data_IF_893012556427
#
_entry.id   IF_893012556427
#
_cell.length_a   1.000
_cell.length_b   1.000
_cell.length_c   1.000
_cell.angle_alpha   90.00
_cell.angle_beta   90.00
_cell.angle_gamma   90.00
#
_symmetry.space_group_name_H-M   'P 1'
#
loop_
_entity.id
_entity.type
_entity.pdbx_description
1 polymer ?
#
# COMPACT_ATOMS: atom_id res chain seq x y z
N UNK A 1 29.15 -29.80 -5.27
CA UNK A 1 27.97 -28.61 -4.78
C UNK A 1 28.81 -27.91 -3.76
N UNK A 2 28.89 -26.77 -3.97
CA UNK A 2 29.92 -25.93 -2.78
C UNK A 2 28.30 -25.82 -1.75
N UNK A 3 28.52 -25.54 -0.45
CA UNK A 3 27.70 -25.52 0.37
C UNK A 3 26.92 -24.13 0.41
N UNK A 4 25.68 -23.82 0.62
CA UNK A 4 24.80 -22.58 -0.39
C UNK A 4 26.14 -21.40 1.36
N UNK A 5 25.72 -20.22 1.22
CA UNK A 5 26.34 -19.33 1.88
C UNK A 5 24.90 -19.01 2.73
N UNK A 6 25.12 -18.49 3.82
CA UNK A 6 24.02 -17.73 4.75
C UNK A 6 23.96 -16.66 5.34
N UNK A 7 23.53 -15.96 5.65
CA UNK A 7 23.97 -14.37 6.39
C UNK A 7 22.62 -14.71 7.72
N UNK A 8 22.64 -14.12 8.92
CA UNK A 8 21.93 -14.17 9.47
C UNK A 8 22.02 -12.74 9.88
N UNK A 9 20.50 -12.37 10.13
CA UNK A 9 20.24 -10.86 11.04
C UNK A 9 19.15 -11.37 12.34
N UNK A 10 19.35 -10.39 13.25
CA UNK A 10 18.86 -10.52 14.62
C UNK A 10 17.63 -9.03 14.59
N UNK A 11 16.37 -9.06 14.36
CA UNK A 11 15.40 -7.89 13.77
C UNK A 11 14.36 -7.70 14.95
N UNK A 12 14.36 -6.23 15.21
CA UNK A 12 13.22 -6.30 16.44
C UNK A 12 11.60 -5.99 16.03
N UNK A 13 10.80 -6.96 16.02
CA UNK A 13 9.29 -6.20 15.71
C UNK A 13 8.76 -6.52 16.84
N UNK A 14 7.03 -6.63 16.21
CA UNK A 14 6.35 -6.73 17.13
C UNK A 14 6.40 -7.72 18.75
N UNK A 15 7.13 -8.67 19.21
CA UNK A 15 7.46 -9.77 20.06
C UNK A 15 8.65 -9.11 20.74
N UNK A 16 8.76 -9.63 21.88
CA UNK A 16 9.64 -9.58 23.49
C UNK A 16 10.78 -9.84 22.44
N UNK A 17 11.19 -10.94 21.90
CA UNK A 17 12.27 -11.15 21.45
C UNK A 17 12.40 -11.07 20.29
N UNK A 18 13.75 -10.57 19.45
CA UNK A 18 14.30 -10.09 17.82
C UNK A 18 13.80 -11.66 17.09
N UNK A 19 12.69 -11.41 15.90
CA UNK A 19 12.75 -12.21 15.21
C UNK A 19 13.83 -12.32 14.07
N UNK A 20 14.26 -13.49 13.76
CA UNK A 20 15.72 -14.33 12.78
C UNK A 20 14.80 -14.08 11.73
N UNK A 21 16.11 -13.44 10.57
CA UNK A 21 16.08 -13.59 9.22
C UNK A 21 17.15 -13.90 8.57
N UNK A 22 16.78 -14.74 7.68
CA UNK A 22 18.39 -16.04 7.52
C UNK A 22 18.04 -15.52 5.72
N UNK A 23 19.27 -14.89 5.30
CA UNK A 23 19.53 -14.88 3.97
C UNK A 23 20.50 -16.11 3.50
N UNK A 24 20.32 -16.82 2.23
CA UNK A 24 20.51 -18.03 1.88
C UNK A 24 20.70 -17.46 0.05
N UNK A 25 22.26 -17.54 -0.29
CA UNK A 25 22.79 -17.77 -1.40
C UNK A 25 23.04 -19.10 -1.85
N UNK A 26 21.89 -19.64 -2.87
CA UNK A 26 21.59 -21.01 -3.71
C UNK A 26 22.92 -20.99 -4.90
N UNK A 27 22.99 -20.08 -5.81
CA UNK A 27 23.81 -20.12 -6.50
C UNK A 27 23.79 -18.83 -7.28
N UNK A 28 24.71 -18.42 -7.76
CA UNK A 28 25.18 -16.86 -8.76
C UNK A 28 24.52 -16.15 -8.16
N UNK A 29 23.30 -15.31 -8.72
CA UNK A 29 22.73 -14.12 -8.03
C UNK A 29 21.06 -14.88 -7.57
N UNK A 30 20.93 -15.96 -7.55
CA UNK A 30 19.90 -16.44 -6.96
C UNK A 30 19.81 -16.14 -5.38
N UNK A 31 18.81 -15.74 -4.57
CA UNK A 31 18.43 -15.35 -3.21
C UNK A 31 17.68 -16.23 -2.54
N UNK A 32 17.41 -16.06 -1.33
CA UNK A 32 15.99 -16.33 -0.45
C UNK A 32 15.96 -15.69 0.54
N UNK A 33 15.50 -15.13 1.27
CA UNK A 33 15.39 -14.61 2.44
C UNK A 33 14.11 -15.49 3.46
N UNK A 34 14.56 -15.77 4.30
CA UNK A 34 13.32 -16.42 5.32
C UNK A 34 12.86 -16.05 6.71
N UNK A 35 11.90 -15.50 7.34
CA UNK A 35 12.03 -15.27 8.52
C UNK A 35 10.90 -15.68 9.37
N UNK A 36 11.39 -15.34 10.61
CA UNK A 36 10.80 -16.21 11.50
C UNK A 36 9.42 -15.76 12.33
N UNK A 37 8.89 -14.58 11.66
CA UNK A 37 7.74 -14.05 12.17
C UNK A 37 6.69 -14.23 11.66
N UNK A 38 5.49 -13.65 12.28
CA UNK A 38 4.38 -14.75 11.48
C UNK A 38 3.58 -14.59 10.35
N UNK A 39 3.99 -13.08 9.54
CA UNK A 39 4.11 -13.17 8.35
C UNK A 39 5.11 -14.23 8.04
N UNK A 40 6.54 -13.78 7.81
CA UNK A 40 7.49 -14.71 7.31
C UNK A 40 7.35 -16.47 7.13
N UNK A 41 6.77 -17.04 8.37
CA UNK A 41 5.98 -18.65 8.53
C UNK A 41 4.74 -18.66 7.69
N UNK A 42 4.09 -17.76 7.26
CA UNK A 42 3.09 -17.87 6.53
C UNK A 42 3.12 -17.73 5.28
N UNK A 43 4.55 -17.61 4.90
CA UNK A 43 5.03 -17.40 3.33
C UNK A 43 4.98 -15.99 2.89
N UNK A 44 4.10 -14.99 3.61
CA UNK A 44 3.92 -13.50 3.11
C UNK A 44 5.65 -12.81 2.85
N UNK A 45 5.09 -11.35 2.71
CA UNK A 45 5.79 -10.16 2.77
C UNK A 45 6.23 -9.60 3.84
N UNK A 46 7.40 -9.43 4.42
CA UNK A 46 7.16 -8.86 5.79
C UNK A 46 7.75 -8.00 6.07
N UNK A 47 7.47 -6.50 6.74
CA UNK A 47 8.95 -5.38 7.05
C UNK A 47 10.01 -5.69 7.54
N UNK A 48 10.06 -6.48 7.78
CA UNK A 48 11.51 -7.56 8.31
C UNK A 48 12.30 -7.54 7.58
N UNK A 49 12.28 -8.61 5.96
CA UNK A 49 12.76 -9.05 4.76
C UNK A 49 12.97 -8.09 4.55
N UNK A 50 11.91 -7.36 3.70
CA UNK A 50 11.97 -6.06 2.87
C UNK A 50 13.29 -5.07 3.45
N UNK A 51 12.56 -4.50 4.37
CA UNK A 51 14.00 -3.66 4.95
C UNK A 51 15.52 -4.09 4.73
N UNK A 52 15.51 -5.40 5.20
CA UNK A 52 16.86 -6.09 5.14
C UNK A 52 17.51 -5.69 3.72
N UNK A 53 16.66 -6.34 2.96
CA UNK A 53 17.37 -6.23 1.59
C UNK A 53 17.06 -5.19 0.86
N UNK A 54 16.16 -4.21 1.34
CA UNK A 54 16.21 -2.80 1.02
C UNK A 54 17.77 -2.10 1.17
N UNK A 55 18.56 -2.60 2.48
CA UNK A 55 19.31 -1.77 3.21
C UNK A 55 19.23 -0.92 3.79
N UNK A 56 18.16 -1.33 4.87
CA UNK A 56 17.86 -0.59 5.81
C UNK A 56 18.13 -1.32 7.58
N UNK A 57 19.22 -0.73 8.17
CA UNK A 57 19.55 -1.32 9.27
C UNK A 57 18.29 -1.07 10.70
N UNK A 58 17.34 -0.05 10.10
CA UNK A 58 16.45 0.08 11.57
C UNK A 58 15.78 -0.74 11.36
N UNK A 59 15.98 -1.38 12.71
CA UNK A 59 15.31 -2.44 13.78
C UNK A 59 16.45 -3.92 13.96
N UNK A 60 17.18 -3.47 13.12
CA UNK A 60 18.54 -4.87 13.03
C UNK A 60 19.28 -4.85 14.41
N UNK A 61 19.70 -5.89 14.96
CA UNK A 61 20.58 -5.99 16.50
C UNK A 61 21.77 -5.72 15.52
N UNK A 62 22.88 -4.62 16.64
CA UNK A 62 24.30 -4.47 15.79
C UNK A 62 25.07 -5.69 15.93
N UNK A 63 24.69 -7.14 16.11
CA UNK A 63 25.46 -8.12 16.47
C UNK A 63 26.39 -8.50 15.54
N UNK A 64 26.03 -7.90 13.74
CA UNK A 64 27.13 -8.27 12.83
C UNK A 64 27.11 -7.40 11.93
N UNK A 65 28.01 -6.20 12.35
CA UNK A 65 28.32 -5.18 10.94
C UNK A 65 28.84 -5.54 9.68
N UNK A 66 29.40 -6.88 9.71
CA UNK A 66 30.03 -6.78 8.88
C UNK A 66 29.32 -7.41 7.32
N UNK A 67 28.25 -8.39 7.90
CA UNK A 67 26.99 -8.46 7.46
C UNK A 67 26.30 -7.98 6.27
N UNK A 68 26.34 -6.73 6.57
CA UNK A 68 25.77 -5.70 5.56
C UNK A 68 26.19 -5.47 4.60
N UNK A 69 27.66 -5.22 4.52
CA UNK A 69 28.61 -5.16 3.14
C UNK A 69 28.18 -6.22 2.38
N UNK A 70 28.09 -7.94 3.38
CA UNK A 70 27.73 -8.95 2.12
C UNK A 70 26.61 -8.68 1.78
N UNK A 71 25.55 -8.38 2.57
CA UNK A 71 23.99 -8.57 2.22
C UNK A 71 23.77 -7.71 1.06
N UNK A 72 24.62 -6.20 1.15
CA UNK A 72 23.99 -5.13 0.27
C UNK A 72 25.07 -5.63 -1.22
N UNK A 73 26.27 -6.13 -1.09
CA UNK A 73 26.92 -7.11 -2.45
C UNK A 73 26.04 -8.35 -3.23
N UNK A 74 25.14 -8.91 -2.11
CA UNK A 74 24.47 -10.51 -2.61
C UNK A 74 23.47 -9.79 -3.16
N UNK A 75 22.60 -8.61 -2.61
CA UNK A 75 21.28 -7.95 -3.36
C UNK A 75 21.67 -7.30 -4.83
N UNK A 76 22.80 -6.82 -5.12
CA UNK A 76 23.16 -6.63 -5.93
C UNK A 76 23.20 -7.19 -7.17
N UNK A 77 22.57 -7.38 -8.09
CA UNK A 77 21.72 -7.89 -9.58
C UNK A 77 21.78 -9.42 -9.12
N UNK A 78 20.71 -9.51 -8.10
CA UNK A 78 19.90 -10.64 -7.89
C UNK A 78 18.38 -10.88 -8.10
N UNK A 79 18.26 -11.70 -8.23
CA UNK A 79 16.58 -12.04 -8.82
C UNK A 79 15.85 -11.56 -7.88
N UNK A 80 16.29 -11.23 -6.37
CA UNK A 80 15.37 -10.39 -5.49
C UNK A 80 15.46 -9.18 -5.91
N UNK A 81 16.38 -8.50 -6.00
CA UNK A 81 16.89 -7.12 -6.30
C UNK A 81 15.58 -7.08 -7.05
N UNK A 82 15.72 -7.59 -8.29
CA UNK A 82 14.94 -7.49 -9.37
C UNK A 82 12.71 -7.54 -9.00
N UNK A 83 13.07 -8.31 -8.17
CA UNK A 83 11.37 -8.64 -7.39
C UNK A 83 11.18 -7.11 -6.59
N UNK A 84 12.00 -6.65 -5.89
CA UNK A 84 12.58 -5.88 -5.10
C UNK A 84 11.67 -4.47 -6.15
N UNK A 85 12.50 -4.38 -6.81
CA UNK A 85 12.25 -2.83 -8.03
C UNK A 85 10.89 -3.49 -8.39
N UNK A 86 10.72 -4.26 -8.86
CA UNK A 86 8.87 -4.34 -9.71
C UNK A 86 7.68 -3.99 -8.49
N UNK A 87 8.18 -4.73 -7.67
CA UNK A 87 7.27 -4.73 -6.04
C UNK A 87 7.26 -3.30 -5.67
N UNK A 88 7.93 -2.13 -5.88
CA UNK A 88 8.13 -0.68 -5.39
C UNK A 88 7.10 0.42 -6.42
N UNK A 89 7.36 -0.16 -7.84
CA UNK A 89 6.67 0.55 -8.69
C UNK A 89 5.65 -0.45 -8.95
N UNK A 90 5.28 -1.23 -8.63
CA UNK A 90 3.67 -1.58 -8.29
C UNK A 90 3.06 -0.77 -7.27
N UNK A 91 3.52 -0.94 -6.08
CA UNK A 91 3.03 -0.16 -5.20
C UNK A 91 2.85 1.34 -5.49
N UNK A 92 3.89 1.86 -6.12
CA UNK A 92 3.50 3.35 -6.27
C UNK A 92 2.50 3.34 -7.26
N UNK A 93 2.15 2.63 -8.39
CA UNK A 93 0.82 2.55 -9.13
C UNK A 93 -0.36 2.39 -8.68
N UNK A 94 -0.39 1.81 -7.76
CA UNK A 94 -1.22 1.18 -6.82
C UNK A 94 -1.76 2.87 -5.65
N UNK A 95 -0.80 3.15 -5.17
CA UNK A 95 -1.05 4.35 -4.61
C UNK A 95 -1.51 5.83 -5.37
N UNK A 96 -0.94 5.51 -6.70
CA UNK A 96 -1.44 6.51 -7.88
C UNK A 96 -2.88 6.58 -8.02
N UNK A 97 -3.45 4.69 -8.37
CA UNK A 97 -4.74 4.34 -9.04
C UNK A 97 -5.76 4.75 -7.33
N UNK A 98 -5.13 4.65 -6.25
CA UNK A 98 -6.25 4.74 -4.89
C UNK A 98 -6.13 5.91 -4.97
N UNK A 99 -5.52 7.14 -5.01
CA UNK A 99 -5.93 8.55 -5.49
C UNK A 99 -7.20 8.92 -6.06
N UNK A 100 -6.95 8.45 -7.37
CA UNK A 100 -7.85 8.63 -8.31
C UNK A 100 -8.91 8.13 -8.08
N UNK A 101 -9.61 6.98 -7.82
CA UNK A 101 -9.95 5.97 -7.16
C UNK A 101 -11.06 7.30 -5.91
N UNK A 102 -10.39 8.02 -5.22
CA UNK A 102 -10.67 8.63 -3.68
C UNK A 102 -11.68 9.85 -4.36
N UNK A 103 -10.85 10.67 -5.18
CA UNK A 103 -11.00 11.83 -6.25
C UNK A 103 -12.18 11.70 -6.76
N UNK A 104 -12.44 10.88 -7.36
CA UNK A 104 -13.74 10.22 -8.29
C UNK A 104 -14.74 9.97 -7.60
N UNK A 105 -14.89 8.91 -6.18
CA UNK A 105 -15.59 8.83 -4.92
C UNK A 105 -16.21 10.32 -4.55
N UNK A 106 -15.01 11.14 -4.20
CA UNK A 106 -14.91 12.91 -3.73
C UNK A 106 -16.52 12.77 -4.98
N UNK A 107 -16.17 13.29 -6.19
CA UNK A 107 -16.63 14.21 -7.28
C UNK A 107 -18.27 13.26 -7.64
N UNK A 108 -18.80 12.06 -7.36
CA UNK A 108 -19.56 11.18 -7.31
C UNK A 108 -20.90 11.93 -5.89
N UNK A 109 -20.06 12.06 -4.78
CA UNK A 109 -20.79 12.62 -3.60
C UNK A 109 -21.11 14.50 -3.95
N UNK A 110 -20.49 14.83 -4.39
CA UNK A 110 -20.86 15.97 -4.84
C UNK A 110 -22.25 16.02 -5.91
N UNK A 111 -21.48 15.63 -7.27
CA UNK A 111 -23.15 15.56 -8.00
C UNK A 111 -23.91 15.15 -7.19
N UNK A 112 -24.09 13.95 -6.62
CA UNK A 112 -25.45 13.14 -5.99
C UNK A 112 -26.15 14.50 -4.99
N UNK A 113 -25.14 15.07 -4.24
CA UNK A 113 -25.43 16.53 -3.58
C UNK A 113 -26.15 17.22 -4.57
N UNK A 114 -25.88 17.41 -5.66
CA UNK A 114 -26.54 18.61 -6.25
C UNK A 114 -27.86 18.62 -7.06
N UNK A 115 -27.60 17.35 -7.65
CA UNK A 115 -28.89 16.82 -7.97
C UNK A 115 -29.90 16.52 -6.79
N UNK A 116 -29.99 16.11 -5.87
CA UNK A 116 -30.89 16.16 -5.14
C UNK A 116 -31.56 17.86 -4.85
N UNK A 117 -30.17 19.08 -4.54
CA UNK A 117 -30.99 20.26 -4.80
C UNK A 117 -31.33 20.75 -5.50
N UNK A 118 -31.47 20.12 -6.95
CA UNK A 118 -31.91 20.75 -7.87
C UNK A 118 -33.65 20.08 -8.56
N UNK A 119 -33.40 18.82 -7.93
CA UNK A 119 -34.67 18.45 -7.93
C UNK A 119 -36.04 18.90 -6.83
N UNK A 120 -35.20 19.29 -5.82
CA UNK A 120 -36.12 20.20 -4.70
C UNK A 120 -36.41 21.37 -5.17
N UNK A 121 -35.80 21.75 -5.94
CA UNK A 121 -35.64 23.43 -6.83
C UNK A 121 -36.74 23.48 -7.54
N UNK A 122 -36.63 22.60 -8.12
CA UNK A 122 -37.53 22.05 -9.44
C UNK A 122 -39.18 22.24 -8.79
N UNK A 123 -39.40 21.17 -7.87
CA UNK A 123 -40.77 20.83 -7.23
C UNK A 123 -40.74 22.22 -6.35
N UNK A 124 -39.85 22.88 -5.67
CA UNK A 124 -40.73 24.21 -5.71
C UNK A 124 -41.21 25.24 -6.25
N UNK A 125 -40.49 25.00 -7.62
CA UNK A 125 -40.72 25.97 -8.94
C UNK A 125 -42.74 25.79 -9.29
N UNK A 126 -42.58 24.46 -9.16
CA UNK A 126 -44.14 23.46 -9.69
C UNK A 126 -45.25 24.29 -8.83
N UNK A 127 -44.94 24.10 -7.11
CA UNK A 127 -45.91 24.80 -6.31
C UNK A 127 -45.80 25.90 -6.48
N UNK A 128 -45.00 26.70 -6.50
CA UNK A 128 -44.96 28.19 -6.52
C UNK A 128 -45.87 28.83 -7.77
N UNK A 129 -45.32 28.15 -9.37
CA UNK A 129 -46.01 28.33 -10.49
C UNK A 129 -47.88 27.84 -10.16
N UNK A 130 -48.30 26.17 -9.50
CA UNK A 130 -49.87 26.30 -9.35
C UNK A 130 -50.08 27.17 -8.29
N UNK A 131 -49.55 27.90 -7.21
CA UNK A 131 -50.17 28.65 -6.49
C UNK A 131 -50.44 29.66 -7.05
N UNK A 132 -49.39 30.20 -7.83
CA UNK A 132 -49.78 31.59 -9.17
C UNK A 132 -51.11 31.49 -9.50
N UNK A 133 -50.76 30.40 -10.80
CA UNK A 133 -52.01 29.88 -11.04
C UNK A 133 -53.84 29.67 -10.57
N UNK A 134 -54.05 29.14 -9.07
CA UNK A 134 -55.08 29.09 -8.66
C UNK A 134 -54.97 30.95 -8.06
N UNK A 135 -54.19 31.23 -7.83
CA UNK A 135 -54.42 33.02 -7.07
C UNK A 135 -55.06 33.72 -7.86
N UNK A 136 -54.55 33.51 -9.44
CA UNK A 136 -55.02 34.27 -10.78
C UNK A 136 -56.42 34.20 -10.93
N UNK A 137 -56.04 32.59 -10.99
CA UNK A 137 -57.88 32.02 -11.34
C UNK A 137 -59.38 32.58 -10.31
N UNK A 138 -58.77 33.12 -9.10
CA UNK A 138 -59.72 33.33 -8.03
C UNK A 138 -59.73 35.06 -7.78
N UNK A 139 -59.14 35.68 -8.99
CA UNK A 139 -59.44 37.01 -9.09
C UNK A 139 -59.85 37.47 -10.05
N UNK A 140 -60.48 36.44 -10.89
CA UNK A 140 -60.82 36.60 -12.33
C UNK A 140 -62.57 36.14 -12.02
N UNK A 141 -63.10 35.86 -10.59
CA UNK A 141 -64.42 35.29 -10.37
C UNK A 141 -64.85 36.46 -9.47
#
# INVERSE_FOLDING_TARGET
MSKPEELIFRVRGSASEPYTVRIVRRSGNNLSAYCDCPAGKKGSHCKHRIRLLDGSSENATTENPSNWNTLAQWVAGSDIQEALVALKDAEKELAEAKRCVHALDMAFAVDQKYMAARIKLEDTQRLVSAIKKALAARLLD
#
